data_IF_117685588482
#
_entry.id   IF_117685588482
#
_cell.length_a   1.000
_cell.length_b   1.000
_cell.length_c   1.000
_cell.angle_alpha   90.00
_cell.angle_beta   90.00
_cell.angle_gamma   90.00
#
_symmetry.space_group_name_H-M   'P 1'
#
loop_
_entity.id
_entity.type
_entity.pdbx_description
1 polymer ?
#
# COMPACT_ATOMS: atom_id res chain seq x y z
N UNK A 1 10.22 -10.86 13.92
CA UNK A 1 9.31 -10.38 15.25
C UNK A 1 8.62 -12.22 15.99
N UNK A 2 8.21 -11.86 16.89
CA UNK A 2 7.38 -12.55 17.99
C UNK A 2 5.84 -12.42 17.50
N UNK A 3 5.04 -13.50 17.54
CA UNK A 3 4.06 -13.32 17.68
C UNK A 3 2.87 -12.42 18.65
N UNK A 4 3.73 -11.91 19.41
CA UNK A 4 3.33 -10.63 20.18
C UNK A 4 3.28 -9.79 19.83
N UNK A 5 4.89 -9.50 19.37
CA UNK A 5 5.28 -7.73 18.36
C UNK A 5 4.20 -7.72 17.39
N UNK A 6 3.93 -8.51 16.55
CA UNK A 6 3.17 -8.52 15.28
C UNK A 6 1.79 -8.13 15.66
N UNK A 7 1.15 -8.73 16.73
CA UNK A 7 -0.08 -8.12 17.04
C UNK A 7 -0.22 -7.33 17.83
N UNK A 8 0.96 -6.10 18.49
CA UNK A 8 0.84 -5.23 18.88
C UNK A 8 1.27 -3.74 17.35
N UNK A 9 1.95 -4.25 16.55
CA UNK A 9 2.06 -3.59 15.51
C UNK A 9 0.69 -3.17 14.79
N UNK A 10 -0.08 -4.53 14.38
CA UNK A 10 -1.50 -4.72 13.82
C UNK A 10 -2.18 -3.75 14.24
N UNK A 11 -2.28 -3.66 15.79
CA UNK A 11 -3.09 -3.04 16.24
C UNK A 11 -3.08 -1.20 16.32
N UNK A 12 -1.88 -1.38 16.50
CA UNK A 12 -1.03 0.18 16.01
C UNK A 12 -1.91 1.26 14.67
N UNK A 13 -1.33 0.24 13.69
CA UNK A 13 -1.50 0.77 12.42
C UNK A 13 -3.22 0.68 11.89
N UNK A 14 -4.17 -0.13 12.57
CA UNK A 14 -5.02 -0.23 12.06
C UNK A 14 -6.01 1.29 13.34
N UNK A 15 -5.33 1.27 14.54
CA UNK A 15 -5.87 2.41 15.20
C UNK A 15 -5.62 3.96 14.45
N UNK A 16 -4.57 3.86 14.17
CA UNK A 16 -4.01 5.41 13.00
C UNK A 16 -4.22 5.35 12.28
N UNK A 17 -4.77 4.12 11.44
CA UNK A 17 -5.79 4.75 9.96
C UNK A 17 -7.56 4.51 9.96
N UNK A 18 -7.97 4.38 11.48
CA UNK A 18 -9.13 4.50 11.92
C UNK A 18 -9.25 6.50 12.19
N UNK A 19 -7.94 6.66 12.86
CA UNK A 19 -8.31 8.20 13.28
C UNK A 19 -8.10 8.91 12.42
N UNK A 20 -7.60 8.42 11.31
CA UNK A 20 -7.29 9.15 9.98
C UNK A 20 -8.56 8.97 8.69
N UNK A 21 -9.76 8.52 9.65
CA UNK A 21 -10.67 8.65 8.69
C UNK A 21 -10.89 7.11 7.84
N UNK A 22 -10.06 6.36 7.39
CA UNK A 22 -10.44 4.96 7.19
C UNK A 22 -11.09 4.47 7.89
N UNK A 23 -11.96 3.50 6.82
CA UNK A 23 -13.03 2.89 7.09
C UNK A 23 -12.79 1.10 7.30
N UNK A 24 -13.10 0.45 8.31
CA UNK A 24 -12.69 -1.15 8.42
C UNK A 24 -13.48 -1.57 7.11
N UNK A 25 -12.75 -2.48 6.21
CA UNK A 25 -13.91 -3.34 5.61
C UNK A 25 -13.32 -4.89 5.80
N UNK A 26 -14.71 -5.52 5.97
CA UNK A 26 -13.85 -7.10 6.43
C UNK A 26 -12.97 -7.65 5.78
N UNK A 27 -12.34 -9.04 6.76
CA UNK A 27 -11.18 -9.52 6.05
C UNK A 27 -11.19 -10.77 6.45
N UNK A 28 -10.51 -11.18 5.22
CA UNK A 28 -10.29 -13.00 5.43
C UNK A 28 -9.22 -12.87 5.68
N UNK A 29 -9.14 -13.16 7.51
CA UNK A 29 -8.32 -13.42 8.57
C UNK A 29 -8.63 -13.31 9.99
N UNK A 30 -7.89 -13.82 11.21
CA UNK A 30 -8.46 -13.98 12.45
C UNK A 30 -8.26 -12.55 13.19
N UNK A 31 -7.14 -11.52 12.65
CA UNK A 31 -6.99 -10.10 13.09
C UNK A 31 -6.78 -8.89 12.50
N UNK A 32 -6.15 -8.77 11.01
CA UNK A 32 -6.32 -8.09 10.03
C UNK A 32 -7.73 -8.00 9.39
N UNK A 33 -8.11 -6.39 9.62
CA UNK A 33 -9.05 -5.61 8.75
C UNK A 33 -8.64 -4.81 7.92
N UNK A 34 -9.49 -5.24 6.82
CA UNK A 34 -9.01 -4.29 5.41
C UNK A 34 -9.39 -3.01 5.71
N UNK A 35 -9.01 -1.73 5.27
CA UNK A 35 -9.40 -0.63 5.37
C UNK A 35 -9.49 0.27 4.35
N UNK A 36 -10.57 0.46 3.97
CA UNK A 36 -10.56 1.37 2.68
C UNK A 36 -10.83 3.26 3.18
N UNK A 37 -10.52 4.12 2.71
CA UNK A 37 -10.64 5.75 2.43
C UNK A 37 -11.41 5.69 1.13
N UNK A 38 -12.12 6.71 0.94
CA UNK A 38 -12.50 7.84 -0.21
C UNK A 38 -12.49 8.85 -0.38
N UNK A 39 -11.95 8.83 -1.36
CA UNK A 39 -11.56 10.55 -1.57
C UNK A 39 -12.16 11.35 -2.99
N UNK A 40 -11.92 12.32 -3.56
CA UNK A 40 -12.56 12.78 -4.99
C UNK A 40 -12.67 11.94 -6.19
N UNK A 41 -11.20 11.46 -6.20
CA UNK A 41 -10.55 11.14 -7.22
C UNK A 41 -11.13 9.55 -7.25
N UNK A 42 -11.01 8.82 -5.78
CA UNK A 42 -11.33 7.31 -6.10
C UNK A 42 -11.10 6.21 -4.82
N UNK A 43 -11.29 5.53 -4.75
CA UNK A 43 -11.26 4.66 -3.12
C UNK A 43 -9.81 4.27 -3.63
N UNK A 44 -9.39 4.12 -1.82
CA UNK A 44 -7.99 4.04 -1.52
C UNK A 44 -8.41 2.73 -0.80
N UNK A 45 -7.69 1.68 -0.71
CA UNK A 45 -7.64 -0.01 -0.05
C UNK A 45 -6.30 0.32 0.30
N UNK A 46 -6.40 -0.60 1.63
CA UNK A 46 -5.11 -0.94 2.43
C UNK A 46 -5.31 -2.75 2.85
N UNK A 47 -4.65 -3.79 2.86
CA UNK A 47 -4.83 -5.25 3.00
C UNK A 47 -3.88 -5.87 3.52
N UNK A 48 -3.84 -6.42 4.41
CA UNK A 48 -2.44 -7.04 4.62
C UNK A 48 -2.85 -9.02 3.81
N UNK A 49 -0.98 -8.95 3.52
CA UNK A 49 -1.24 -10.72 3.03
C UNK A 49 -0.29 -11.71 3.97
N UNK A 50 -1.33 -12.02 4.63
CA UNK A 50 -0.52 -12.89 5.80
C UNK A 50 0.68 -13.90 5.12
N UNK A 51 0.23 -14.46 4.13
CA UNK A 51 1.07 -15.88 3.19
C UNK A 51 3.17 -15.09 3.41
N UNK A 52 2.81 -13.61 3.00
CA UNK A 52 3.76 -13.09 2.79
C UNK A 52 4.43 -11.33 3.55
N UNK A 53 3.64 -11.86 4.37
CA UNK A 53 4.11 -10.39 5.51
C UNK A 53 3.99 -9.09 5.03
N UNK A 54 3.49 -8.62 4.02
CA UNK A 54 3.06 -7.47 2.94
C UNK A 54 1.60 -6.81 3.45
N UNK A 55 2.14 -5.56 3.06
CA UNK A 55 0.39 -4.83 2.77
C UNK A 55 0.46 -4.52 1.83
N UNK A 56 -0.64 -4.43 0.80
CA UNK A 56 -1.06 -4.00 0.06
C UNK A 56 -1.64 -2.42 -0.16
N UNK A 57 -1.28 -1.65 -0.90
CA UNK A 57 -2.18 -0.55 -1.35
C UNK A 57 -2.83 0.06 -2.74
N UNK A 58 -3.87 -0.22 -2.86
CA UNK A 58 -4.74 -0.28 -3.87
C UNK A 58 -5.17 1.34 -4.46
N UNK A 59 -5.09 1.75 -5.25
CA UNK A 59 -6.22 2.91 -5.47
C UNK A 59 -6.68 2.52 -7.22
N UNK A 60 -8.18 2.95 -6.56
CA UNK A 60 -9.80 2.52 -7.68
C UNK A 60 -10.03 3.92 -7.68
N UNK A 61 -9.67 4.37 -9.13
CA UNK A 61 -10.21 5.62 -9.67
C UNK A 61 -11.89 4.54 -10.69
N UNK A 62 -12.39 5.35 -11.03
CA UNK A 62 -13.60 5.32 -12.24
C UNK A 62 -13.17 4.22 -13.43
N UNK A 63 -11.86 5.03 -13.70
CA UNK A 63 -11.09 4.12 -15.11
C UNK A 63 -9.89 3.34 -14.99
N UNK A 64 -9.04 3.55 -13.74
CA UNK A 64 -7.76 2.89 -13.30
C UNK A 64 -7.95 2.01 -11.99
N UNK A 65 -7.26 0.88 -11.62
CA UNK A 65 -7.00 0.14 -10.83
C UNK A 65 -5.12 -0.01 -10.89
N UNK A 66 -4.74 1.10 -9.49
CA UNK A 66 -3.13 1.36 -9.30
C UNK A 66 -2.89 0.37 -8.25
N UNK A 67 -1.89 -0.27 -8.07
CA UNK A 67 -1.42 -1.73 -7.19
C UNK A 67 -0.26 -1.45 -6.93
N UNK A 68 -0.08 -1.39 -5.39
CA UNK A 68 1.37 -1.34 -4.48
C UNK A 68 1.53 -2.15 -3.41
N UNK A 69 2.30 -2.86 -3.78
CA UNK A 69 2.76 -4.20 -2.41
C UNK A 69 4.12 -3.59 -1.86
N UNK A 70 3.96 -3.66 -0.57
CA UNK A 70 5.23 -3.09 0.50
C UNK A 70 5.16 -3.58 1.69
N UNK A 71 6.34 -4.07 2.22
CA UNK A 71 6.88 -4.61 3.38
C UNK A 71 6.67 -3.55 4.73
N UNK A 72 6.23 -3.65 5.14
CA UNK A 72 6.44 -2.90 6.60
C UNK A 72 7.82 -3.32 7.57
N UNK A 73 8.21 -4.15 6.94
CA UNK A 73 9.59 -4.42 8.00
C UNK A 73 10.48 -3.81 8.95
N UNK A 74 11.01 -2.60 8.59
CA UNK A 74 12.00 -1.29 8.98
C UNK A 74 11.32 -0.71 9.76
N UNK A 75 10.27 -0.01 8.61
CA UNK A 75 9.76 1.19 8.87
C UNK A 75 7.93 2.04 8.74
N UNK A 76 7.03 0.97 9.74
CA UNK A 76 6.06 1.52 9.79
C UNK A 76 5.25 2.72 9.60
N UNK A 77 5.67 3.57 11.00
CA UNK A 77 5.48 4.93 10.88
C UNK A 77 5.66 5.82 9.67
N UNK A 78 6.63 5.93 8.92
CA UNK A 78 6.77 6.45 8.11
C UNK A 78 6.25 6.17 6.73
N UNK A 79 5.23 5.20 6.63
CA UNK A 79 4.91 4.53 6.03
C UNK A 79 3.46 4.97 5.64
N UNK A 80 3.26 5.03 6.88
CA UNK A 80 1.99 5.59 7.42
C UNK A 80 1.37 6.74 7.65
N UNK A 81 2.68 7.43 7.76
CA UNK A 81 2.80 9.00 8.20
C UNK A 81 2.48 9.51 6.51
N UNK A 82 3.08 8.92 5.70
CA UNK A 82 2.82 8.73 4.06
C UNK A 82 1.41 9.02 3.65
N UNK A 83 1.17 7.85 3.77
CA UNK A 83 -0.46 7.12 3.70
C UNK A 83 -1.36 8.60 4.05
N UNK A 84 -1.59 8.84 5.25
CA UNK A 84 -1.97 9.53 6.07
C UNK A 84 -2.45 10.80 5.53
N UNK A 85 -1.17 11.52 5.64
CA UNK A 85 -0.53 13.07 5.05
C UNK A 85 -1.04 13.29 3.49
N UNK A 86 -1.05 12.14 2.17
CA UNK A 86 -1.46 12.14 0.69
C UNK A 86 -2.82 11.68 0.81
N UNK A 87 -3.16 11.06 1.52
CA UNK A 87 -4.76 10.52 1.13
C UNK A 87 -5.72 11.23 1.04
N UNK A 88 -5.80 12.20 0.70
CA UNK A 88 -7.02 13.20 0.98
C UNK A 88 -6.75 14.10 -0.86
N UNK A 89 -5.68 13.88 -1.09
CA UNK A 89 -5.04 14.64 -2.52
C UNK A 89 -4.60 13.77 -3.36
N UNK A 90 -4.74 12.32 -3.31
CA UNK A 90 -4.04 11.14 -4.19
C UNK A 90 -5.30 10.93 -5.20
N UNK A 91 -4.65 10.97 -6.35
CA UNK A 91 -5.27 10.98 -7.97
C UNK A 91 -4.30 10.05 -8.61
N UNK A 92 -4.97 10.06 -10.29
CA UNK A 92 -4.33 9.26 -10.97
C UNK A 92 -2.78 9.89 -11.30
N UNK A 93 -3.03 11.04 -11.33
CA UNK A 93 -1.60 12.12 -11.76
C UNK A 93 -0.46 12.42 -10.81
N UNK A 94 -0.85 12.06 -9.42
CA UNK A 94 -0.48 11.71 -8.02
C UNK A 94 0.57 10.75 -7.94
N UNK A 95 -0.38 9.49 -8.13
CA UNK A 95 -0.06 8.38 -7.89
C UNK A 95 1.46 7.90 -8.08
N UNK A 96 2.08 8.43 -9.04
CA UNK A 96 3.40 8.56 -9.77
C UNK A 96 4.60 8.63 -8.72
N UNK A 97 4.07 9.92 -8.13
CA UNK A 97 4.54 10.55 -7.23
C UNK A 97 4.61 10.11 -5.57
N UNK A 98 3.49 9.57 -5.35
CA UNK A 98 3.71 8.93 -4.32
C UNK A 98 4.20 7.34 -4.07
N UNK A 99 3.87 6.76 -5.15
CA UNK A 99 4.91 5.35 -5.49
C UNK A 99 6.23 5.72 -5.23
N UNK A 100 6.61 7.09 -6.12
CA UNK A 100 8.15 6.60 -5.81
C UNK A 100 8.26 7.27 -4.40
N UNK A 101 7.91 8.11 -3.79
CA UNK A 101 7.96 8.38 -2.40
C UNK A 101 8.16 7.00 -1.14
N UNK A 102 7.16 6.21 -1.77
CA UNK A 102 6.47 4.66 -0.92
C UNK A 102 8.61 4.33 -1.04
N UNK A 103 8.73 4.27 -2.49
CA UNK A 103 9.88 3.43 -2.63
C UNK A 103 11.05 3.71 -1.86
N UNK A 104 11.11 5.21 -1.57
CA UNK A 104 12.51 6.06 -0.87
C UNK A 104 12.16 4.96 0.87
N UNK A 105 11.05 4.71 1.14
CA UNK A 105 10.70 4.80 2.28
C UNK A 105 10.55 3.07 2.65
N UNK A 106 10.28 2.12 1.66
CA UNK A 106 10.98 0.94 2.13
C UNK A 106 11.61 0.01 0.73
N UNK A 107 12.88 -0.16 1.55
CA UNK A 107 13.52 -0.85 0.96
C UNK A 107 13.53 -2.12 0.28
N UNK A 108 11.87 -2.89 0.19
CA UNK A 108 11.21 -3.85 -0.26
C UNK A 108 10.22 -3.37 -0.06
N UNK A 109 10.37 -3.26 -1.84
CA UNK A 109 9.07 -3.22 -2.32
C UNK A 109 8.99 -4.75 -3.48
N UNK A 110 7.63 -5.48 -3.26
CA UNK A 110 7.07 -6.73 -3.57
C UNK A 110 6.99 -6.72 -5.39
N UNK A 111 5.81 -5.62 -5.59
CA UNK A 111 5.54 -5.55 -6.93
C UNK A 111 4.48 -4.27 -6.97
N UNK A 112 4.64 -3.24 -8.22
CA UNK A 112 3.69 -2.66 -8.57
C UNK A 112 3.11 -2.99 -10.01
N UNK A 113 1.47 -2.93 -10.16
CA UNK A 113 0.49 -3.29 -11.35
C UNK A 113 0.05 -1.89 -11.58
N UNK A 114 -0.51 -1.57 -13.02
CA UNK A 114 -1.42 -1.12 -13.21
C UNK A 114 -2.15 -1.92 -14.08
N UNK A 115 -3.47 -1.55 -14.68
CA UNK A 115 -4.76 -2.57 -15.26
C UNK A 115 -4.40 -3.92 -16.67
N UNK A 116 -2.96 -3.31 -16.82
CA UNK A 116 -2.69 -4.63 -17.95
C UNK A 116 -1.51 -5.57 -17.30
N UNK A 117 -2.30 -6.61 -16.49
CA UNK A 117 -1.88 -7.49 -15.64
C UNK A 117 -0.45 -8.26 -16.52
N UNK A 118 0.38 -8.62 -16.01
CA UNK A 118 1.13 -9.67 -15.43
C UNK A 118 1.58 -9.09 -14.29
N UNK A 119 1.45 -10.18 -13.37
CA UNK A 119 1.90 -10.03 -11.89
C UNK A 119 3.22 -10.29 -11.74
N UNK A 120 4.44 -9.41 -11.81
CA UNK A 120 6.00 -10.20 -11.44
C UNK A 120 6.08 -9.49 -9.99
N UNK A 121 6.24 -10.80 -9.16
CA UNK A 121 6.89 -9.90 -7.99
C UNK A 121 8.13 -9.54 -7.91
N UNK A 122 8.63 -8.56 -7.66
CA UNK A 122 9.43 -8.25 -7.71
C UNK A 122 10.38 -7.99 -6.53
N UNK A 123 11.40 -9.54 -6.50
CA UNK A 123 12.14 -9.82 -5.28
C UNK A 123 13.20 -8.91 -4.62
N UNK A 124 13.85 -7.92 -5.47
CA UNK A 124 15.14 -7.16 -5.57
C UNK A 124 14.71 -5.30 -5.88
N UNK A 125 14.85 -4.89 -4.92
CA UNK A 125 14.92 -3.13 -5.00
C UNK A 125 15.15 -2.36 -6.03
N UNK A 126 16.09 -3.00 -6.26
CA UNK A 126 16.66 -2.44 -7.71
C UNK A 126 16.07 -2.64 -9.34
N UNK A 127 15.18 -4.07 -9.40
CA UNK A 127 14.76 -4.15 -9.87
C UNK A 127 12.96 -3.82 -9.77
N UNK A 128 13.10 -3.40 -8.39
CA UNK A 128 11.47 -2.60 -8.41
C UNK A 128 11.61 -0.96 -8.93
N UNK A 129 12.71 -0.17 -8.83
CA UNK A 129 12.67 1.23 -9.90
C UNK A 129 12.74 0.59 -11.16
N UNK A 130 13.18 -0.31 -11.46
CA UNK A 130 13.45 -0.76 -13.45
C UNK A 130 12.13 -1.03 -13.13
N UNK A 131 11.13 -1.48 -12.98
CA UNK A 131 9.71 -2.24 -13.39
C UNK A 131 8.81 -0.19 -13.30
N UNK A 132 9.17 0.52 -12.72
CA UNK A 132 8.46 1.37 -12.60
C UNK A 132 9.06 2.56 -13.77
N UNK A 133 9.97 2.03 -14.45
CA UNK A 133 10.87 2.43 -15.41
C UNK A 133 10.02 1.96 -16.62
N UNK A 134 9.43 0.86 -16.99
CA UNK A 134 8.96 0.29 -17.82
C UNK A 134 7.43 0.12 -18.36
N UNK A 135 6.66 0.81 -17.13
CA UNK A 135 5.35 1.51 -16.86
C UNK A 135 5.35 2.68 -17.67
N UNK A 136 5.19 2.36 -19.71
CA UNK A 136 5.38 3.42 -19.95
C UNK A 136 3.73 4.15 -19.73
N UNK A 137 3.62 5.33 -19.34
CA UNK A 137 2.47 6.53 -19.05
C UNK A 137 1.85 7.09 -20.79
N UNK A 138 1.84 6.35 -21.24
CA UNK A 138 1.54 6.85 -22.85
C UNK A 138 -0.16 7.61 -22.44
#
# INVERSE_FOLDING_TARGET
>A
MTTSEQRDLIDDIQSRLESHGWQPQGGEGWRWVDHTYQNADGTLRIRYLPNVDVIRFDFESEEHLAQLSIAFDESPDRILDLITADQSSLSEATWPDFIAAMIDLSPRILSVTDEDGDDEVIADPDDGVAALREIEWE
#
